data_IF_552092104425
#
_entry.id   IF_552092104425
#
_cell.length_a   1.000
_cell.length_b   1.000
_cell.length_c   1.000
_cell.angle_alpha   90.00
_cell.angle_beta   90.00
_cell.angle_gamma   90.00
#
_symmetry.space_group_name_H-M   'P 1'
#
loop_
_entity.id
_entity.type
_entity.pdbx_description
1 polymer ?
#
# COMPACT_ATOMS: atom_id res chain seq x y z
N UNK A 1 -53.63 35.84 -19.86
CA UNK A 1 -52.06 35.69 -19.78
C UNK A 1 -51.66 34.53 -21.26
N UNK A 2 -50.50 34.93 -21.64
CA UNK A 2 -49.85 34.11 -22.62
C UNK A 2 -50.22 32.34 -22.54
N UNK A 3 -50.46 31.79 -23.15
CA UNK A 3 -50.76 29.87 -22.77
C UNK A 3 -48.96 29.52 -23.04
N UNK A 4 -48.09 29.79 -23.32
CA UNK A 4 -46.89 29.97 -23.50
C UNK A 4 -46.03 30.13 -21.49
N UNK A 5 -46.83 31.65 -21.23
CA UNK A 5 -46.33 31.37 -19.99
C UNK A 5 -46.94 30.32 -18.36
N UNK A 6 -48.20 29.98 -19.16
CA UNK A 6 -49.02 28.62 -17.95
C UNK A 6 -48.39 27.39 -17.96
N UNK A 7 -47.83 27.12 -19.20
CA UNK A 7 -46.64 26.02 -19.67
C UNK A 7 -46.06 25.87 -18.77
N UNK A 8 -45.04 27.41 -18.42
CA UNK A 8 -43.72 27.04 -17.86
C UNK A 8 -43.83 26.90 -16.67
N UNK A 9 -44.82 27.26 -16.30
CA UNK A 9 -45.75 27.44 -14.80
C UNK A 9 -45.77 26.26 -14.00
N UNK A 10 -46.31 25.42 -14.91
CA UNK A 10 -46.72 23.99 -14.71
C UNK A 10 -46.08 23.30 -14.83
N UNK A 11 -44.74 23.68 -15.81
CA UNK A 11 -43.47 22.42 -16.00
C UNK A 11 -42.54 22.27 -14.55
N UNK A 12 -42.69 24.49 -13.95
CA UNK A 12 -41.72 24.52 -13.14
C UNK A 12 -42.20 24.20 -11.88
N UNK A 13 -44.02 23.91 -11.37
CA UNK A 13 -44.17 23.14 -10.22
C UNK A 13 -43.76 21.68 -10.58
N UNK A 14 -44.27 21.12 -11.22
CA UNK A 14 -43.82 19.52 -11.79
C UNK A 14 -42.13 19.31 -11.06
N UNK A 15 -41.30 20.16 -11.59
CA UNK A 15 -39.64 20.11 -11.54
C UNK A 15 -39.87 20.14 -9.71
N UNK A 16 -40.34 21.09 -9.45
CA UNK A 16 -39.55 21.44 -8.11
C UNK A 16 -40.70 20.26 -6.87
N UNK A 17 -42.26 19.65 -7.50
CA UNK A 17 -42.58 18.39 -6.78
C UNK A 17 -42.27 16.97 -7.04
N UNK A 18 -41.13 17.02 -8.34
CA UNK A 18 -40.45 15.92 -8.11
C UNK A 18 -38.49 15.90 -7.94
N UNK A 19 -38.32 17.00 -7.26
CA UNK A 19 -36.96 17.45 -6.64
C UNK A 19 -36.47 16.18 -5.91
N UNK A 20 -37.86 16.51 -4.16
CA UNK A 20 -37.05 15.83 -3.60
C UNK A 20 -37.10 14.26 -3.78
N UNK A 21 -37.75 13.33 -4.68
CA UNK A 21 -37.61 11.92 -5.23
C UNK A 21 -36.47 12.51 -6.09
N UNK A 22 -35.81 12.82 -6.68
CA UNK A 22 -34.71 12.74 -7.35
C UNK A 22 -33.33 13.30 -6.43
N UNK A 23 -33.45 13.79 -5.28
CA UNK A 23 -32.48 14.07 -4.52
C UNK A 23 -32.08 13.01 -3.50
N UNK A 24 -33.71 12.40 -2.75
CA UNK A 24 -33.74 11.16 -2.51
C UNK A 24 -32.98 9.63 -2.96
N UNK A 25 -33.37 9.68 -4.68
CA UNK A 25 -32.90 8.79 -4.97
C UNK A 25 -31.41 8.78 -5.43
N UNK A 26 -30.81 10.49 -5.43
CA UNK A 26 -29.34 10.16 -5.53
C UNK A 26 -28.59 10.38 -4.34
N UNK A 27 -29.16 10.19 -2.97
CA UNK A 27 -28.79 9.83 -1.11
C UNK A 27 -28.84 8.16 -1.70
N UNK A 28 -29.89 7.74 -1.99
CA UNK A 28 -29.72 6.24 -1.71
C UNK A 28 -28.91 5.63 -2.84
N UNK A 29 -28.76 6.19 -4.33
CA UNK A 29 -27.42 5.85 -4.89
C UNK A 29 -26.32 5.76 -4.33
N UNK A 30 -25.88 7.03 -3.83
CA UNK A 30 -24.18 7.68 -3.30
C UNK A 30 -24.55 6.36 -1.52
N UNK A 31 -25.37 6.14 -1.06
CA UNK A 31 -25.26 4.90 -0.19
C UNK A 31 -24.93 3.46 -0.11
N UNK A 32 -25.78 3.03 -1.95
CA UNK A 32 -25.53 2.02 -2.10
C UNK A 32 -24.49 1.59 -3.12
N UNK A 33 -23.24 2.50 -3.44
CA UNK A 33 -22.39 2.84 -4.00
C UNK A 33 -21.27 1.51 -3.17
N UNK A 34 -20.50 0.99 -3.80
CA UNK A 34 -19.75 0.00 -3.40
C UNK A 34 -18.84 0.44 -2.18
N UNK A 35 -18.30 0.13 -1.09
CA UNK A 35 -16.53 0.03 -0.71
C UNK A 35 -16.05 0.47 -1.70
N UNK A 36 -15.96 0.33 -2.86
CA UNK A 36 -15.10 1.27 -3.83
C UNK A 36 -15.11 2.70 -4.44
N UNK A 37 -15.78 3.08 -3.84
CA UNK A 37 -15.96 4.63 -3.73
C UNK A 37 -15.99 5.33 -2.20
N UNK A 38 -15.12 4.16 -1.37
CA UNK A 38 -14.81 5.00 -0.20
C UNK A 38 -13.34 4.58 0.04
N UNK A 39 -13.16 3.27 -0.65
CA UNK A 39 -11.51 2.96 0.07
C UNK A 39 -10.78 4.07 -0.62
N UNK A 40 -10.04 4.56 0.37
CA UNK A 40 -8.80 5.26 0.03
C UNK A 40 -7.92 4.80 -0.70
N UNK A 41 -7.68 4.63 -1.78
CA UNK A 41 -5.77 4.28 -1.99
C UNK A 41 -4.87 4.26 -1.34
N UNK A 42 -4.21 3.38 -0.87
CA UNK A 42 -3.15 3.69 0.10
C UNK A 42 -1.76 3.92 -1.20
N UNK A 43 -1.90 5.18 -1.64
CA UNK A 43 -0.75 5.18 -2.70
C UNK A 43 1.17 4.72 -2.48
N UNK A 44 1.11 5.11 -1.10
CA UNK A 44 2.53 4.16 -0.52
C UNK A 44 2.10 2.70 -0.24
N UNK A 45 1.57 2.10 -0.29
CA UNK A 45 1.02 0.44 -0.47
C UNK A 45 2.43 -0.05 -1.53
N UNK A 46 2.36 0.40 -2.90
CA UNK A 46 2.80 0.12 -3.59
C UNK A 46 5.39 0.06 -3.63
N UNK A 47 4.73 0.99 -2.68
CA UNK A 47 6.69 1.20 -2.11
C UNK A 47 6.82 0.29 -1.10
N UNK A 48 5.93 0.18 -0.03
CA UNK A 48 5.83 -0.75 0.38
C UNK A 48 6.16 -2.53 0.26
N UNK A 49 5.69 -2.82 -1.19
CA UNK A 49 5.82 -4.17 -1.68
C UNK A 49 7.42 -4.02 -2.60
N UNK A 50 7.11 -3.29 -3.09
CA UNK A 50 8.43 -2.89 -4.30
C UNK A 50 9.79 -2.75 -2.84
N UNK A 51 9.78 -2.31 -1.56
CA UNK A 51 10.85 -2.24 -0.41
C UNK A 51 10.91 -3.41 -0.58
N UNK A 52 10.16 -4.72 -0.01
CA UNK A 52 9.53 -5.82 0.59
C UNK A 52 10.73 -6.67 -0.56
N UNK A 53 10.51 -6.37 -2.28
CA UNK A 53 10.70 -7.49 -3.08
C UNK A 53 12.89 -7.08 -2.80
N UNK A 54 12.97 -5.87 -2.49
CA UNK A 54 14.59 -5.51 -3.15
C UNK A 54 14.99 -5.82 -1.88
N UNK A 55 14.51 -5.63 -0.78
CA UNK A 55 15.55 -6.21 0.89
C UNK A 55 15.09 -7.29 1.69
N UNK A 56 14.03 -7.77 1.22
CA UNK A 56 13.38 -8.78 2.37
C UNK A 56 13.79 -9.76 1.94
N UNK A 57 13.41 -11.11 2.82
CA UNK A 57 14.13 -12.63 2.44
C UNK A 57 13.59 -13.13 1.14
N UNK A 58 14.67 -13.96 0.81
CA UNK A 58 15.09 -14.10 -0.66
C UNK A 58 15.59 -13.10 -1.90
N UNK A 59 15.94 -11.60 -1.51
CA UNK A 59 16.20 -10.86 -1.89
C UNK A 59 17.49 -10.71 -2.63
N UNK A 60 18.29 -10.12 -3.68
CA UNK A 60 19.14 -10.01 -4.19
C UNK A 60 20.05 -9.08 -3.13
N UNK A 61 19.68 -8.11 -2.26
CA UNK A 61 20.25 -7.97 -1.41
C UNK A 61 21.05 -8.30 -0.18
N UNK A 62 20.04 -9.13 0.30
CA UNK A 62 19.96 -10.04 1.21
C UNK A 62 21.10 -10.92 1.25
N UNK A 63 21.30 -11.60 -0.26
CA UNK A 63 22.13 -12.93 -0.95
C UNK A 63 23.60 -12.17 -0.84
N UNK A 64 23.71 -11.04 -1.77
CA UNK A 64 24.74 -9.79 -1.56
C UNK A 64 25.44 -9.61 -0.02
N UNK A 65 24.80 -9.05 0.92
CA UNK A 65 24.82 -8.94 2.59
C UNK A 65 25.58 -10.15 3.09
N UNK A 66 25.03 -11.65 2.56
CA UNK A 66 26.07 -12.25 3.36
C UNK A 66 26.92 -13.18 2.39
N UNK A 67 27.17 -13.09 1.25
CA UNK A 67 28.07 -12.70 0.53
C UNK A 67 29.55 -12.08 0.96
N UNK A 68 29.07 -11.01 1.02
CA UNK A 68 29.98 -9.84 1.64
C UNK A 68 30.26 -10.23 3.06
N UNK A 69 29.28 -10.89 3.38
CA UNK A 69 29.92 -10.83 5.12
C UNK A 69 30.80 -12.22 5.27
N UNK A 70 30.23 -12.94 4.30
CA UNK A 70 30.86 -14.25 4.70
C UNK A 70 32.81 -13.92 3.65
N UNK A 71 33.20 -13.33 2.64
CA UNK A 71 33.86 -12.83 2.33
C UNK A 71 34.90 -11.95 3.26
N UNK A 72 34.44 -11.27 4.21
CA UNK A 72 35.05 -10.39 5.04
C UNK A 72 35.16 -11.47 5.97
N UNK A 73 34.69 -12.26 6.37
CA UNK A 73 34.76 -13.03 7.75
C UNK A 73 35.77 -13.97 7.45
N UNK A 74 36.29 -14.48 6.12
CA UNK A 74 37.61 -15.04 5.58
C UNK A 74 38.71 -14.55 5.60
N UNK A 75 38.19 -13.28 5.29
CA UNK A 75 39.96 -12.63 5.24
C UNK A 75 39.86 -12.37 6.71
N UNK A 76 39.37 -11.53 7.58
CA UNK A 76 39.70 -11.27 8.89
C UNK A 76 39.92 -12.62 10.02
N UNK A 77 39.25 -14.51 9.18
CA UNK A 77 39.89 -15.00 10.25
C UNK A 77 41.54 -15.54 9.46
N UNK A 78 41.84 -15.80 8.38
CA UNK A 78 42.85 -15.95 7.65
C UNK A 78 43.80 -14.43 7.97
N UNK A 79 43.71 -13.40 9.00
CA UNK A 79 44.88 -12.47 9.59
C UNK A 79 44.56 -12.83 11.15
N UNK A 80 43.37 -13.10 11.74
CA UNK A 80 43.37 -13.52 13.31
C UNK A 80 43.57 -14.66 13.71
N UNK A 81 43.41 -15.47 12.92
CA UNK A 81 43.38 -16.97 13.00
C UNK A 81 42.16 -17.21 13.96
N UNK A 82 40.88 -16.32 14.42
CA UNK A 82 40.22 -16.50 15.43
C UNK A 82 39.07 -16.97 14.59
N UNK A 83 38.35 -18.40 15.01
CA UNK A 83 36.89 -18.93 14.36
C UNK A 83 35.86 -17.98 14.83
N UNK A 84 35.59 -17.34 16.25
CA UNK A 84 34.44 -16.46 16.39
C UNK A 84 34.61 -15.13 15.39
N UNK A 85 35.37 -15.09 14.26
CA UNK A 85 34.85 -14.07 13.27
C UNK A 85 34.17 -14.28 12.20
N UNK A 86 33.68 -16.05 12.05
CA UNK A 86 33.08 -16.80 11.37
C UNK A 86 31.91 -16.81 12.34
N UNK A 87 31.55 -16.49 13.15
CA UNK A 87 30.47 -16.46 13.74
C UNK A 87 29.34 -15.10 13.47
N UNK A 88 30.19 -14.07 12.90
CA UNK A 88 29.72 -12.93 12.34
C UNK A 88 28.45 -12.63 11.49
N UNK A 89 28.89 -14.19 10.00
CA UNK A 89 28.00 -14.86 9.23
C UNK A 89 26.53 -15.28 9.64
N UNK A 90 26.69 -15.65 11.36
CA UNK A 90 25.61 -16.26 11.82
C UNK A 90 24.56 -15.14 12.20
N UNK A 91 25.68 -14.33 13.04
CA UNK A 91 24.58 -13.35 13.58
C UNK A 91 23.85 -12.35 12.33
N UNK A 92 24.22 -11.94 11.30
CA UNK A 92 23.81 -11.49 10.10
C UNK A 92 22.81 -12.17 9.61
N UNK A 93 22.97 -13.47 9.71
CA UNK A 93 21.49 -14.24 9.24
C UNK A 93 20.35 -14.12 10.19
N UNK A 94 20.56 -14.45 11.12
CA UNK A 94 19.60 -14.00 12.52
C UNK A 94 19.13 -12.52 12.29
N UNK A 95 20.30 -11.55 12.11
CA UNK A 95 19.52 -9.88 12.19
C UNK A 95 18.81 -9.97 10.88
N UNK A 96 18.99 -10.08 9.80
CA UNK A 96 18.01 -10.13 8.46
C UNK A 96 16.87 -11.25 8.89
N UNK A 97 16.66 -12.23 9.28
CA UNK A 97 15.51 -12.94 9.42
C UNK A 97 14.77 -12.11 10.38
N UNK A 98 14.97 -11.50 11.79
CA UNK A 98 14.22 -11.03 12.54
C UNK A 98 13.92 -9.45 11.75
N UNK A 99 15.06 -8.88 11.24
CA UNK A 99 14.99 -7.69 10.74
C UNK A 99 14.00 -7.48 9.82
N UNK A 100 13.62 -8.38 8.94
CA UNK A 100 12.68 -8.20 7.63
C UNK A 100 10.89 -8.98 8.26
N UNK A 101 11.36 -9.81 9.35
CA UNK A 101 9.96 -10.10 9.59
C UNK A 101 9.01 -8.88 10.72
N UNK A 102 9.87 -8.09 11.54
CA UNK A 102 9.75 -6.45 12.22
C UNK A 102 9.17 -5.42 11.02
N UNK A 103 10.14 -5.03 9.62
CA UNK A 103 10.10 -4.21 8.67
C UNK A 103 9.12 -4.68 8.02
N UNK A 104 8.87 -5.71 7.60
CA UNK A 104 7.53 -6.42 6.55
C UNK A 104 6.41 -6.64 6.97
N UNK A 105 6.49 -6.54 8.32
CA UNK A 105 5.01 -7.46 8.89
C UNK A 105 4.01 -6.01 8.71
#
# INVERSE_FOLDING_TARGET
MPKTRQIALKTYEQLINYAPYLIAALILYLMATSPLFAAGEDYLSGIKDATASSFGEGSTFEHLLYLGEGIAGVYAYIKTKNIMVLAGLVVVMIFTHFGFAIAMA
#
